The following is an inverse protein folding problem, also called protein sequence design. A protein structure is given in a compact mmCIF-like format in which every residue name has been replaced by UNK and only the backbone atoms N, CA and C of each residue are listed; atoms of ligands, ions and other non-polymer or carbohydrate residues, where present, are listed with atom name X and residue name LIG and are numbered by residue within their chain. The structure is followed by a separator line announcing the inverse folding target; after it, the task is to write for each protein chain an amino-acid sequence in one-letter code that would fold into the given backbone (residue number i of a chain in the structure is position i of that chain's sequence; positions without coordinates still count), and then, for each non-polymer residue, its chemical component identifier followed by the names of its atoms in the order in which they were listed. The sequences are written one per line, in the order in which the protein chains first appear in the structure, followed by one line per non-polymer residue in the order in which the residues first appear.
data_IF_418649512009
#
_entry.id   IF_418649512009
#
_cell.length_a   1.000
_cell.length_b   1.000
_cell.length_c   1.000
_cell.angle_alpha   90.00
_cell.angle_beta   90.00
_cell.angle_gamma   90.00
#
_symmetry.space_group_name_H-M   'P 1'
#
loop_
_entity.id
_entity.type
_entity.pdbx_description
1 polymer ?
#
# COMPACT_ATOMS: atom_id res chain seq x y z
N UNK A 1 -12.16 50.05 73.58
CA UNK A 1 -13.10 48.84 74.12
C UNK A 1 -12.82 47.54 72.83
N UNK A 2 -11.89 46.88 73.02
CA UNK A 2 -11.90 45.63 73.11
C UNK A 2 -12.21 44.50 72.07
N UNK A 3 -11.02 43.61 71.52
CA UNK A 3 -9.95 42.80 71.69
C UNK A 3 -9.50 42.37 70.84
N UNK A 4 -7.89 41.88 71.04
CA UNK A 4 -7.00 41.05 70.66
C UNK A 4 -7.52 39.94 69.68
N UNK A 5 -6.43 39.41 68.81
CA UNK A 5 -5.88 38.19 68.19
C UNK A 5 -5.09 38.37 67.44
N UNK A 6 -3.93 39.11 66.91
CA UNK A 6 -2.77 37.57 66.96
C UNK A 6 -2.38 36.97 65.79
N UNK A 7 -1.06 37.03 65.00
CA UNK A 7 -1.09 35.80 64.52
C UNK A 7 -0.45 36.29 62.74
N UNK A 8 1.01 36.61 63.32
CA UNK A 8 2.29 36.36 62.22
C UNK A 8 2.90 35.39 61.82
N UNK A 9 2.87 34.53 60.89
CA UNK A 9 3.52 33.26 60.42
C UNK A 9 4.22 33.95 58.93
N UNK A 10 5.29 33.94 58.42
CA UNK A 10 5.64 34.03 57.32
C UNK A 10 5.72 33.05 56.17
N UNK A 11 5.52 32.88 54.63
CA UNK A 11 5.30 32.15 53.82
C UNK A 11 6.33 32.72 52.72
N UNK A 12 7.18 31.66 52.55
CA UNK A 12 8.59 31.50 52.04
C UNK A 12 7.95 31.39 50.56
N UNK A 13 8.82 32.65 49.41
CA UNK A 13 8.98 32.94 47.85
C UNK A 13 9.21 31.33 47.80
N UNK A 14 8.93 30.53 47.37
CA UNK A 14 9.45 29.37 46.57
C UNK A 14 9.13 29.70 45.21
N UNK A 15 10.44 30.59 44.33
CA UNK A 15 10.68 29.77 42.95
C UNK A 15 10.84 28.22 42.64
N UNK A 16 9.89 27.95 41.86
CA UNK A 16 9.81 26.90 41.13
C UNK A 16 10.61 26.93 40.04
N UNK A 17 11.52 26.83 39.47
CA UNK A 17 12.48 26.53 38.67
C UNK A 17 12.01 25.35 37.87
N UNK A 18 11.00 25.55 36.88
CA UNK A 18 10.51 24.49 36.06
C UNK A 18 12.11 23.86 35.05
N UNK A 19 12.97 22.45 35.40
CA UNK A 19 13.57 22.22 34.35
C UNK A 19 12.89 21.48 33.41
N UNK A 20 12.93 22.23 32.29
CA UNK A 20 12.41 21.77 30.35
C UNK A 20 13.37 20.76 30.33
N UNK A 21 12.88 19.79 31.00
CA UNK A 21 13.61 18.42 30.27
C UNK A 21 13.54 18.34 28.74
N UNK A 22 14.46 18.52 27.82
CA UNK A 22 14.57 18.65 26.20
C UNK A 22 14.57 16.94 26.41
N UNK A 23 14.04 16.20 26.10
CA UNK A 23 14.16 15.29 25.67
C UNK A 23 15.21 14.80 24.45
N UNK A 24 16.14 14.42 24.07
CA UNK A 24 16.55 14.26 22.89
C UNK A 24 16.24 13.74 22.25
N UNK A 25 16.15 13.62 20.66
CA UNK A 25 15.35 12.68 19.78
C UNK A 25 16.05 11.44 19.95
N UNK A 26 15.00 10.51 20.36
CA UNK A 26 15.58 9.52 20.78
C UNK A 26 16.21 8.09 19.25
N UNK A 27 17.50 8.20 19.55
CA UNK A 27 18.38 7.51 18.38
C UNK A 27 17.25 6.45 17.42
N UNK A 28 16.71 6.68 16.60
CA UNK A 28 16.10 6.22 15.32
C UNK A 28 17.16 4.86 15.40
N UNK A 29 16.93 3.32 16.44
CA UNK A 29 17.62 2.53 15.78
C UNK A 29 17.41 2.08 14.25
N UNK A 30 18.51 1.84 13.89
CA UNK A 30 18.12 1.53 12.51
C UNK A 30 18.10 -0.41 12.34
N UNK A 31 16.43 -0.83 12.07
CA UNK A 31 16.26 -1.97 12.23
C UNK A 31 17.37 -3.02 11.04
N UNK A 32 17.65 -3.87 11.63
CA UNK A 32 18.82 -4.34 10.67
C UNK A 32 18.47 -6.11 9.93
N UNK A 33 17.47 -6.59 10.33
CA UNK A 33 16.73 -7.78 10.60
C UNK A 33 15.51 -7.50 10.29
N UNK A 34 14.36 -8.89 9.73
CA UNK A 34 13.16 -8.87 9.92
C UNK A 34 12.52 -10.39 10.17
N UNK A 35 11.49 -9.81 10.42
CA UNK A 35 10.86 -11.66 10.88
C UNK A 35 10.13 -12.11 9.64
N UNK A 36 10.68 -13.39 9.40
CA UNK A 36 9.68 -14.14 8.51
C UNK A 36 8.09 -15.26 9.19
N UNK A 37 7.07 -15.16 8.27
CA UNK A 37 6.77 -14.01 7.27
C UNK A 37 6.64 -13.20 7.64
N UNK A 38 6.67 -12.23 6.52
CA UNK A 38 6.81 -10.19 6.83
C UNK A 38 5.13 -10.54 7.00
N UNK A 39 4.32 -10.67 6.11
CA UNK A 39 2.95 -11.00 5.64
C UNK A 39 1.63 -11.94 5.81
N UNK A 40 1.52 -13.07 7.35
CA UNK A 40 1.72 -14.25 7.69
C UNK A 40 0.17 -14.62 6.93
N UNK A 41 -1.29 -13.43 7.23
CA UNK A 41 -2.41 -13.69 6.68
C UNK A 41 -3.06 -12.02 6.24
N UNK A 42 -3.90 -12.19 5.40
CA UNK A 42 -4.78 -10.64 4.61
C UNK A 42 -5.89 -10.76 6.50
N UNK A 43 -6.86 -9.70 6.13
CA UNK A 43 -7.53 -9.49 6.83
C UNK A 43 -8.91 -10.06 6.66
N UNK A 44 -8.95 -11.16 5.81
CA UNK A 44 -9.43 -12.31 5.49
C UNK A 44 -9.48 -13.80 6.24
N UNK A 45 -8.32 -13.36 7.05
CA UNK A 45 -7.57 -14.54 7.07
C UNK A 45 -6.73 -16.07 6.73
N UNK A 46 -6.95 -15.50 4.90
CA UNK A 46 -6.29 -15.96 3.98
C UNK A 46 -5.09 -15.58 3.83
N UNK A 47 -4.12 -16.18 3.20
CA UNK A 47 -2.69 -15.93 2.70
C UNK A 47 -3.10 -14.61 1.98
N UNK A 48 -1.09 -14.45 1.70
CA UNK A 48 -0.79 -12.62 1.39
C UNK A 48 0.08 -13.50 -0.22
N UNK A 49 -0.38 -13.97 -1.28
CA UNK A 49 0.13 -14.64 -2.13
C UNK A 49 0.72 -13.04 -3.03
N UNK A 50 1.97 -13.03 -4.03
CA UNK A 50 1.97 -12.43 -4.71
C UNK A 50 2.58 -10.59 -4.22
N UNK A 51 3.35 -10.92 -3.54
CA UNK A 51 3.76 -9.55 -2.54
C UNK A 51 4.40 -8.68 -3.40
N UNK A 52 3.88 -7.53 -3.91
CA UNK A 52 4.70 -6.34 -4.25
C UNK A 52 5.10 -4.50 -3.34
N UNK A 53 6.39 -4.87 -2.76
CA UNK A 53 6.75 -4.06 -2.01
C UNK A 53 7.57 -3.00 -2.19
N UNK A 54 7.04 -1.34 -2.24
CA UNK A 54 7.92 -0.81 -2.61
C UNK A 54 8.13 0.84 -1.05
N UNK A 55 9.05 1.20 -1.15
CA UNK A 55 9.56 2.28 -0.65
C UNK A 55 8.98 3.69 -1.08
N UNK A 56 8.45 4.35 -0.06
CA UNK A 56 8.20 5.83 -0.39
C UNK A 56 8.19 7.23 0.99
N UNK A 57 8.37 7.77 0.60
CA UNK A 57 8.93 8.47 1.77
C UNK A 57 8.74 8.26 2.90
N UNK A 58 9.92 7.39 3.43
CA UNK A 58 10.55 7.00 4.63
C UNK A 58 9.42 5.73 5.30
N UNK A 59 8.48 4.89 4.59
CA UNK A 59 7.53 3.88 4.70
C UNK A 59 7.71 2.74 3.13
N UNK A 60 7.55 1.76 4.24
CA UNK A 60 7.37 0.68 3.04
C UNK A 60 5.72 0.06 3.06
N UNK A 61 5.50 0.45 1.87
CA UNK A 61 4.15 -0.46 1.05
C UNK A 61 4.16 -1.58 0.51
N UNK A 62 3.22 -2.50 0.46
CA UNK A 62 3.09 -3.21 0.19
C UNK A 62 1.13 -3.71 -0.75
N UNK A 63 1.16 -3.87 -1.65
CA UNK A 63 0.77 -4.78 -2.48
C UNK A 63 0.44 -5.95 -2.13
N UNK A 64 -0.83 -7.03 -2.66
CA UNK A 64 -1.01 -8.34 -2.78
C UNK A 64 -2.31 -8.99 -2.97
N UNK A 65 -2.37 -10.02 -3.56
CA UNK A 65 -3.09 -10.61 -4.15
C UNK A 65 -4.53 -10.85 -2.71
N UNK A 66 -5.30 -10.59 -2.57
CA UNK A 66 -6.24 -10.54 -1.29
C UNK A 66 -8.09 -11.05 -1.82
N UNK A 67 -8.85 -11.64 -1.18
CA UNK A 67 -10.18 -11.90 -1.66
C UNK A 67 -11.12 -10.67 -1.71
N UNK A 68 -11.38 -10.25 -3.20
CA UNK A 68 -11.84 -10.13 -4.02
C UNK A 68 -11.87 -8.13 -3.93
N UNK A 69 -10.54 -7.73 -3.29
CA UNK A 69 -10.15 -6.68 -3.81
C UNK A 69 -8.73 -6.18 -3.88
N UNK A 70 -8.68 -5.07 -4.39
CA UNK A 70 -7.30 -4.87 -4.49
C UNK A 70 -6.80 -4.08 -2.98
N UNK A 71 -5.47 -4.31 -2.87
CA UNK A 71 -5.47 -3.73 -0.91
C UNK A 71 -3.93 -2.94 -1.16
N UNK A 72 -3.79 -2.41 0.04
CA UNK A 72 -2.30 -2.08 0.56
C UNK A 72 -1.94 -1.91 1.76
N UNK A 73 -1.13 -2.45 2.46
CA UNK A 73 -0.34 -2.02 3.55
C UNK A 73 0.45 -1.27 3.50
N UNK A 74 0.89 -0.12 4.85
CA UNK A 74 1.87 0.43 4.67
C UNK A 74 2.62 0.70 6.22
N UNK A 75 3.69 1.12 6.46
CA UNK A 75 4.17 1.14 7.34
C UNK A 75 6.16 1.83 7.39
N UNK A 76 6.57 2.32 8.92
CA UNK A 76 7.54 2.77 8.53
C UNK A 76 8.63 1.85 8.91
N UNK A 77 8.41 0.44 9.50
CA UNK A 77 9.46 -0.63 9.65
C UNK A 77 8.75 -1.93 8.73
N UNK A 78 9.68 -2.58 8.01
CA UNK A 78 9.28 -3.74 7.37
C UNK A 78 8.25 -4.51 8.53
N UNK A 79 8.60 -4.89 9.40
CA UNK A 79 8.03 -5.93 10.24
C UNK A 79 6.99 -5.51 10.85
N UNK A 80 6.28 -4.14 10.91
CA UNK A 80 4.67 -3.86 11.51
C UNK A 80 4.00 -3.16 10.24
N UNK A 81 4.19 -3.90 9.14
CA UNK A 81 3.33 -4.09 8.28
C UNK A 81 2.59 -5.69 8.31
N UNK A 82 2.74 -6.89 9.15
CA UNK A 82 2.04 -7.20 9.87
C UNK A 82 0.79 -7.11 10.21
N UNK A 83 1.02 -5.65 11.20
CA UNK A 83 -0.05 -4.92 12.07
C UNK A 83 -0.80 -3.91 11.39
N UNK A 84 -0.26 -3.14 10.10
CA UNK A 84 -0.46 -2.48 9.54
C UNK A 84 -1.73 -2.01 9.15
N UNK A 85 -2.81 -1.48 9.06
CA UNK A 85 -4.23 -1.48 8.42
C UNK A 85 -4.06 -1.28 7.12
N UNK A 86 -4.92 -2.86 6.77
CA UNK A 86 -4.93 -3.07 5.67
C UNK A 86 -6.46 -1.98 4.72
N UNK A 87 -5.72 -1.53 3.55
CA UNK A 87 -6.63 0.08 2.87
C UNK A 87 -7.40 -1.18 1.46
N UNK A 88 -8.35 -0.88 1.29
CA UNK A 88 -9.01 -1.02 0.07
C UNK A 88 -8.43 -0.17 -0.83
N UNK A 89 -7.79 -0.58 -2.24
CA UNK A 89 -7.57 0.28 -3.20
C UNK A 89 -9.02 0.41 -4.09
N UNK A 90 -9.40 -0.51 -4.20
CA UNK A 90 -10.16 -1.23 -5.42
C UNK A 90 -11.10 -2.25 -5.34
N UNK A 91 -12.43 -2.58 -5.73
CA UNK A 91 -12.94 -1.21 -6.38
C UNK A 91 -13.50 -0.35 -5.39
N UNK A 92 -13.98 1.28 -5.18
CA UNK A 92 -13.47 1.75 -4.47
C UNK A 92 -15.18 1.33 -3.04
N UNK A 93 -15.04 2.06 -2.02
CA UNK A 93 -15.85 1.31 -0.91
C UNK A 93 -16.88 1.96 -0.96
N UNK A 94 -18.09 1.15 -1.18
CA UNK A 94 -19.35 1.09 -1.21
C UNK A 94 -19.76 1.58 -2.58
N UNK A 95 -19.24 1.06 -3.82
CA UNK A 95 -19.27 1.61 -5.03
C UNK A 95 -18.74 -0.49 -5.60
N UNK A 96 -20.09 -0.37 -6.91
CA UNK A 96 -19.80 -1.74 -7.33
C UNK A 96 -19.17 -1.37 -8.56
N UNK A 97 -17.74 -1.78 -9.45
CA UNK A 97 -17.55 -1.27 -11.19
C UNK A 97 -17.86 -2.21 -12.00
N UNK A 98 -17.93 -1.40 -13.24
CA UNK A 98 -17.95 -2.66 -14.01
C UNK A 98 -17.48 -3.88 -14.41
N UNK A 99 -18.68 -4.95 -14.57
CA UNK A 99 -18.56 -6.29 -14.30
C UNK A 99 -17.17 -7.03 -14.84
N UNK A 100 -16.59 -5.97 -15.93
CA UNK A 100 -16.15 -6.36 -17.12
C UNK A 100 -14.34 -5.86 -16.19
N UNK A 101 -14.29 -6.07 -15.62
CA UNK A 101 -13.02 -5.42 -15.29
C UNK A 101 -12.58 -5.85 -13.18
N UNK A 102 -13.37 -6.52 -12.76
CA UNK A 102 -13.66 -6.72 -10.67
C UNK A 102 -13.79 -8.54 -11.06
N UNK A 103 -13.55 -9.45 -11.63
CA UNK A 103 -13.63 -10.58 -10.97
C UNK A 103 -12.26 -11.10 -10.98
N UNK A 104 -12.13 -11.84 -10.03
CA UNK A 104 -10.56 -12.71 -10.01
C UNK A 104 -9.53 -11.55 -10.15
N UNK A 105 -9.39 -10.75 -8.78
CA UNK A 105 -8.19 -9.64 -8.61
C UNK A 105 -7.01 -10.26 -8.12
N UNK A 106 -6.03 -10.15 -8.93
CA UNK A 106 -4.81 -10.78 -8.93
C UNK A 106 -3.16 -9.72 -9.14
N UNK A 107 -2.56 -10.11 -8.87
CA UNK A 107 -0.92 -9.87 -7.99
C UNK A 107 -0.94 -7.71 -8.47
N UNK A 108 -1.53 -7.10 -7.61
CA UNK A 108 -1.47 -5.60 -7.96
C UNK A 108 -0.01 -5.11 -7.34
N UNK A 109 0.39 -4.76 -8.23
CA UNK A 109 1.50 -3.52 -8.48
C UNK A 109 1.49 -2.00 -8.60
N UNK A 110 1.91 -1.79 -7.40
CA UNK A 110 2.13 0.36 -7.30
C UNK A 110 3.20 0.47 -7.39
N UNK A 111 3.34 1.23 -8.88
CA UNK A 111 4.09 2.23 -9.14
C UNK A 111 4.33 3.51 -9.52
N UNK A 112 5.40 4.10 -9.09
CA UNK A 112 5.33 5.99 -9.68
C UNK A 112 6.01 6.00 -10.78
N UNK A 113 5.34 6.71 -12.03
CA UNK A 113 5.41 7.05 -12.91
C UNK A 113 5.67 8.07 -13.68
N UNK A 114 6.29 9.31 -13.94
CA UNK A 114 6.29 10.41 -14.43
C UNK A 114 5.95 11.31 -12.80
N UNK A 115 6.22 10.92 -11.99
CA UNK A 115 5.30 11.85 -11.19
C UNK A 115 3.75 11.09 -10.54
N UNK A 116 3.10 10.45 -11.37
CA UNK A 116 1.74 10.05 -10.76
C UNK A 116 1.77 8.23 -10.55
N UNK A 117 1.09 8.09 -10.03
CA UNK A 117 0.75 6.56 -9.05
C UNK A 117 0.02 6.13 -10.01
N UNK A 118 0.53 4.82 -10.65
CA UNK A 118 -0.67 3.94 -11.16
C UNK A 118 -0.25 2.33 -9.95
N UNK A 119 -1.76 1.63 -10.15
CA UNK A 119 -1.78 0.18 -9.85
C UNK A 119 -2.19 -0.52 -10.99
N UNK A 120 -0.72 -1.77 -11.26
CA UNK A 120 -1.21 -2.75 -12.58
C UNK A 120 -2.06 -3.64 -11.54
N UNK A 121 -2.89 -4.31 -12.34
CA UNK A 121 -3.41 -5.65 -11.71
C UNK A 121 -3.46 -6.25 -12.71
N UNK A 122 -4.43 -7.67 -12.53
CA UNK A 122 -5.08 -8.89 -13.51
C UNK A 122 -6.34 -8.67 -13.09
N UNK A 123 -7.46 -9.09 -13.84
CA UNK A 123 -8.95 -9.31 -13.38
C UNK A 123 -9.08 -10.00 -14.73
N UNK A 124 -10.53 -10.25 -14.59
CA UNK A 124 -11.65 -10.83 -15.84
C UNK A 124 -12.46 -9.98 -15.60
N UNK A 125 -13.24 -10.16 -16.64
CA UNK A 125 -14.89 -9.68 -16.95
C UNK A 125 -15.66 -11.16 -15.85
N UNK A 126 -16.31 -11.09 -15.18
CA UNK A 126 -17.34 -11.87 -14.55
C UNK A 126 -17.83 -12.81 -14.83
N UNK A 127 -17.88 -14.07 -14.58
CA UNK A 127 -18.37 -14.87 -15.58
C UNK A 127 -17.36 -15.63 -16.69
N UNK A 128 -16.86 -14.67 -17.07
CA UNK A 128 -15.84 -15.45 -17.78
C UNK A 128 -14.30 -16.36 -17.86
N UNK A 129 -14.12 -16.32 -16.36
CA UNK A 129 -13.42 -17.67 -15.89
C UNK A 129 -12.07 -17.03 -16.06
N UNK A 130 -11.15 -17.76 -15.90
CA UNK A 130 -9.64 -17.53 -15.69
C UNK A 130 -8.70 -17.87 -16.88
N UNK A 131 -9.56 -18.31 -18.06
CA UNK A 131 -8.73 -17.84 -19.15
C UNK A 131 -8.82 -16.40 -19.71
N UNK A 132 -9.93 -15.76 -19.45
CA UNK A 132 -9.86 -14.55 -19.91
C UNK A 132 -8.76 -12.94 -19.22
N UNK A 133 -8.37 -13.13 -18.31
CA UNK A 133 -7.34 -12.62 -17.43
C UNK A 133 -6.45 -11.62 -18.41
N UNK A 134 -6.91 -10.23 -18.47
CA UNK A 134 -6.06 -8.81 -18.63
C UNK A 134 -5.48 -8.42 -17.61
N UNK A 135 -4.42 -7.33 -18.11
CA UNK A 135 -3.72 -6.39 -17.38
C UNK A 135 -4.62 -5.01 -17.43
N UNK A 136 -5.13 -4.78 -16.36
CA UNK A 136 -5.36 -3.34 -16.27
C UNK A 136 -5.00 -2.34 -15.21
N UNK A 137 -5.03 -1.19 -15.43
CA UNK A 137 -4.30 0.00 -14.90
C UNK A 137 -5.66 0.88 -14.37
N UNK A 138 -5.27 0.99 -12.67
CA UNK A 138 -5.59 2.46 -12.10
C UNK A 138 -4.83 3.68 -12.08
N UNK A 139 -5.56 4.74 -11.60
CA UNK A 139 -4.30 5.73 -11.93
C UNK A 139 -4.76 6.94 -10.76
N UNK A 140 -3.57 6.90 -9.87
CA UNK A 140 -4.48 7.92 -8.40
C UNK A 140 -4.62 9.04 -8.61
N UNK A 141 -5.72 10.04 -8.40
CA UNK A 141 -6.62 10.87 -8.41
C UNK A 141 -5.42 11.89 -7.59
N UNK A 142 -4.18 11.60 -7.07
CA UNK A 142 -3.05 12.64 -6.00
C UNK A 142 -2.24 12.26 -6.23
N UNK A 143 -1.20 12.63 -5.64
CA UNK A 143 0.28 12.36 -5.59
C UNK A 143 1.05 11.39 -4.66
N UNK A 144 0.12 10.51 -4.12
CA UNK A 144 -0.31 9.59 -3.09
C UNK A 144 -0.37 8.27 -3.50
N UNK A 145 0.76 7.30 -3.06
CA UNK A 145 0.29 5.69 -3.46
C UNK A 145 -0.80 5.53 -3.08
N UNK A 146 -1.11 5.72 -1.28
CA UNK A 146 -2.87 5.86 -0.75
C UNK A 146 -4.02 5.89 -2.05
N UNK A 147 -3.99 6.24 -3.25
CA UNK A 147 -4.95 7.15 -3.49
C UNK A 147 -5.46 8.58 -3.81
N UNK A 148 -7.18 8.20 -3.50
CA UNK A 148 -7.93 7.48 -4.19
C UNK A 148 -7.87 7.19 -5.57
N UNK A 149 -8.04 6.00 -6.02
CA UNK A 149 -7.93 5.91 -7.55
C UNK A 149 -9.10 5.46 -8.50
N UNK A 150 -8.30 5.78 -9.97
CA UNK A 150 -10.09 5.82 -10.57
C UNK A 150 -9.09 4.65 -11.72
N UNK A 151 -10.18 3.73 -12.35
CA UNK A 151 -9.89 3.16 -13.76
C UNK A 151 -9.51 4.39 -14.71
N UNK A 152 -8.16 3.68 -15.49
CA UNK A 152 -7.45 4.64 -16.32
C UNK A 152 -7.44 3.58 -17.83
N UNK A 153 -7.28 2.36 -17.77
CA UNK A 153 -7.03 1.44 -18.99
C UNK A 153 -7.00 0.26 -18.82
N UNK A 154 -7.87 -0.36 -19.71
CA UNK A 154 -7.08 -1.87 -20.19
C UNK A 154 -6.08 -1.88 -21.26
N UNK A 155 -4.87 -2.57 -20.33
CA UNK A 155 -3.73 -2.92 -21.76
C UNK A 155 -4.22 -3.32 -23.02
N UNK A 156 -3.88 -2.36 -23.68
CA UNK A 156 -4.09 -3.36 -25.55
C UNK A 156 -2.62 -4.30 -25.84
N UNK A 157 -2.78 -5.51 -25.30
CA UNK A 157 -1.83 -6.23 -25.39
C UNK A 157 -2.43 -7.42 -26.66
N UNK A 158 -1.29 -7.85 -27.34
CA UNK A 158 -1.81 -9.01 -28.84
C UNK A 158 -2.25 -10.23 -27.89
N UNK A 159 -1.58 -10.72 -27.73
CA UNK A 159 -1.71 -11.94 -26.51
C UNK A 159 -3.45 -12.17 -25.67
N UNK A 160 -4.27 -12.82 -25.90
CA UNK A 160 -6.04 -12.89 -25.40
C UNK A 160 -5.47 -13.17 -23.84
N UNK A 161 -4.67 -13.92 -23.45
CA UNK A 161 -4.02 -14.05 -21.77
C UNK A 161 -3.31 -13.04 -21.66
N UNK A 162 -3.57 -12.19 -20.44
CA UNK A 162 -2.09 -11.27 -19.74
C UNK A 162 -2.66 -11.08 -18.38
N UNK A 163 -0.80 -11.92 -18.10
CA UNK A 163 -1.01 -11.53 -16.23
C UNK A 163 -0.18 -11.14 -15.70
N UNK A 164 0.16 -10.79 -14.55
CA UNK A 164 0.98 -10.54 -13.31
C UNK A 164 2.29 -9.09 -14.04
N UNK A 165 1.31 -8.08 -14.62
CA UNK A 165 2.37 -7.12 -15.15
C UNK A 165 3.05 -6.34 -14.29
N UNK A 166 4.19 -6.13 -14.23
CA UNK A 166 5.36 -5.34 -13.60
C UNK A 166 5.68 -4.18 -14.49
N UNK A 167 6.15 -2.90 -14.33
CA UNK A 167 6.57 -1.85 -15.44
C UNK A 167 7.97 -1.35 -14.44
N UNK A 168 8.93 -1.01 -15.83
CA UNK A 168 10.16 -0.78 -15.08
C UNK A 168 10.90 0.36 -16.56
N UNK A 169 11.50 1.18 -16.08
CA UNK A 169 12.49 2.05 -17.00
C UNK A 169 13.95 1.53 -16.99
N UNK A 170 14.07 1.13 -18.43
CA UNK A 170 15.91 1.40 -18.84
C UNK A 170 16.09 2.03 -19.82
N UNK A 171 17.21 2.57 -19.86
CA UNK A 171 17.78 3.59 -20.56
C UNK A 171 16.68 4.62 -21.13
N UNK A 172 15.93 5.41 -20.54
CA UNK A 172 14.57 6.14 -20.47
C UNK A 172 13.65 6.08 -20.94
N UNK A 173 13.27 4.69 -21.48
CA UNK A 173 12.48 3.76 -21.83
C UNK A 173 11.41 3.07 -20.96
N UNK A 174 9.94 3.38 -20.68
CA UNK A 174 9.27 2.34 -20.04
C UNK A 174 9.04 0.94 -20.66
N UNK A 175 9.43 -0.21 -20.01
CA UNK A 175 8.99 -1.29 -20.34
C UNK A 175 7.62 -1.80 -19.65
N UNK A 176 6.93 -2.69 -20.28
CA UNK A 176 6.26 -3.61 -19.10
C UNK A 176 6.57 -5.08 -19.62
N UNK A 177 6.83 -5.88 -18.66
CA UNK A 177 6.92 -7.63 -18.26
C UNK A 177 6.00 -8.26 -18.07
N UNK A 178 5.47 -8.78 -18.40
CA UNK A 178 4.28 -9.98 -18.06
C UNK A 178 3.69 -11.21 -18.76
N UNK A 179 3.64 -12.21 -18.00
CA UNK A 179 3.32 -13.49 -18.54
C UNK A 179 2.31 -13.63 -19.22
N UNK A 180 1.94 -13.99 -20.20
CA UNK A 180 0.72 -14.31 -21.29
C UNK A 180 1.29 -15.48 -22.54
N UNK A 181 -0.11 -15.76 -23.44
CA UNK A 181 0.13 -16.01 -24.80
C UNK A 181 -1.34 -16.48 -25.21
N UNK A 182 -1.47 -17.35 -25.92
CA UNK A 182 -2.24 -18.41 -26.62
C UNK A 182 -2.91 -19.15 -24.98
N UNK A 183 -4.27 -19.33 -24.84
CA UNK A 183 -5.24 -19.80 -23.73
C UNK A 183 -4.32 -21.31 -22.93
N UNK A 184 -3.00 -20.29 -22.12
CA UNK A 184 -2.23 -21.64 -20.98
C UNK A 184 -1.22 -22.35 -22.02
N UNK A 185 -1.18 -22.35 -22.70
CA UNK A 185 0.25 -22.38 -23.96
C UNK A 185 1.35 -22.41 -22.79
N UNK A 186 2.85 -22.75 -22.10
CA UNK A 186 3.29 -22.57 -21.38
C UNK A 186 4.22 -20.78 -22.14
N UNK A 187 3.71 -19.98 -20.69
CA UNK A 187 3.51 -18.95 -20.53
C UNK A 187 5.18 -17.84 -21.10
N UNK A 188 4.99 -16.86 -21.97
CA UNK A 188 5.83 -16.44 -22.54
C UNK A 188 6.50 -15.34 -21.79
N UNK A 189 7.33 -14.82 -21.36
CA UNK A 189 7.55 -13.53 -20.94
C UNK A 189 7.81 -12.47 -22.18
N UNK A 190 6.78 -11.48 -22.01
CA UNK A 190 6.69 -10.19 -23.44
C UNK A 190 7.50 -9.25 -22.84
N UNK A 191 7.85 -8.33 -23.49
CA UNK A 191 8.51 -7.21 -23.10
C UNK A 191 8.35 -6.11 -24.44
N UNK A 192 7.11 -5.04 -23.92
CA UNK A 192 6.73 -4.42 -24.57
C UNK A 192 6.91 -2.50 -24.12
#
# INVERSE_FOLDING_TARGET
MGKRLAGTIPGILAAAIAALLFAAPADAQTQTSFRNPVLPVDTSGGDSPDPWLFRHNGRYWINYTSDGQLVYRSARVLDALADAPERRIWPPAGQTEPVDRKAELWAPETHLINGHWYVYYTATAAGTGVRAHRIYVLESRTDSPAGPYRFKSELSLPQPYAIDGTVFSLKGKLYLAYSGGPLFTPASIYLT
#
